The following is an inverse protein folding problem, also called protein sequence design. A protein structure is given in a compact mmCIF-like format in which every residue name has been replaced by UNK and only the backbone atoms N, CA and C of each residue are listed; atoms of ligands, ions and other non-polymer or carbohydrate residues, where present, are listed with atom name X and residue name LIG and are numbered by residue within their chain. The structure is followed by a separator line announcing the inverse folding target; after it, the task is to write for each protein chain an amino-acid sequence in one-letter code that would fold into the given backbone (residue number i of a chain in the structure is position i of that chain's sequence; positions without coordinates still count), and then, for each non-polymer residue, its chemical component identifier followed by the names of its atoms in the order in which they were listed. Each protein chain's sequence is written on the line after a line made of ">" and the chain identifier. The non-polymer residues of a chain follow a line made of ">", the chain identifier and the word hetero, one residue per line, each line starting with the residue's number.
data_IF_253905896616
#
_entry.id   IF_253905896616
#
_cell.length_a   1.000
_cell.length_b   1.000
_cell.length_c   1.000
_cell.angle_alpha   90.00
_cell.angle_beta   90.00
_cell.angle_gamma   90.00
#
_symmetry.space_group_name_H-M   'P 1'
#
loop_
_entity.id
_entity.type
_entity.pdbx_description
1 polymer ?
#
# COMPACT_ATOMS: atom_id res chain seq x y z
N UNK A 1 20.10 10.45 33.47
CA UNK A 1 19.26 10.63 31.96
C UNK A 1 19.81 10.25 30.72
N UNK A 2 19.32 9.04 30.09
CA UNK A 2 20.07 8.60 29.02
C UNK A 2 19.05 9.34 28.25
N UNK A 3 20.31 9.82 26.97
CA UNK A 3 19.97 10.25 25.87
C UNK A 3 19.79 9.09 24.83
N UNK A 4 18.19 9.21 23.94
CA UNK A 4 17.66 8.58 23.18
C UNK A 4 19.09 8.25 21.82
N UNK A 5 19.54 7.35 21.77
CA UNK A 5 20.63 6.79 20.39
C UNK A 5 20.22 7.59 19.31
N UNK A 6 20.69 7.84 18.54
CA UNK A 6 20.03 8.77 17.15
C UNK A 6 19.14 7.19 15.93
N UNK A 7 18.70 7.31 15.93
CA UNK A 7 17.92 6.07 14.55
C UNK A 7 19.03 5.95 13.70
N UNK A 8 19.88 4.80 13.55
CA UNK A 8 20.66 4.75 12.21
C UNK A 8 20.03 4.49 11.37
N UNK A 9 19.74 5.62 10.50
CA UNK A 9 19.07 5.95 9.27
C UNK A 9 20.02 4.76 7.76
N UNK A 10 19.30 3.94 7.66
CA UNK A 10 20.18 2.89 7.32
C UNK A 10 20.99 3.82 5.95
N UNK A 11 22.29 4.01 5.77
CA UNK A 11 23.14 5.07 4.89
C UNK A 11 23.22 3.87 3.78
N UNK A 12 22.30 3.71 2.57
CA UNK A 12 22.44 3.42 1.59
C UNK A 12 23.22 4.30 0.91
N UNK A 13 24.24 3.96 0.53
CA UNK A 13 25.47 3.91 -0.56
C UNK A 13 24.88 3.36 -2.01
N UNK A 14 24.21 3.88 -2.60
CA UNK A 14 23.83 4.00 -4.39
C UNK A 14 25.25 3.91 -5.03
N UNK A 15 25.75 2.99 -5.21
CA UNK A 15 26.56 3.00 -6.70
C UNK A 15 26.03 3.53 -7.49
N UNK A 16 26.53 4.88 -8.43
CA UNK A 16 26.15 5.27 -9.62
C UNK A 16 25.87 4.36 -10.44
N UNK A 17 24.69 3.62 -10.65
CA UNK A 17 24.25 2.60 -11.97
C UNK A 17 23.87 3.02 -13.12
N UNK A 18 24.97 2.18 -13.96
CA UNK A 18 24.79 2.95 -15.20
C UNK A 18 23.58 2.97 -15.65
N UNK A 19 23.14 3.59 -16.35
CA UNK A 19 21.77 4.06 -17.23
C UNK A 19 20.77 4.46 -16.62
N UNK A 20 20.91 4.80 -15.52
CA UNK A 20 20.19 6.17 -14.57
C UNK A 20 20.20 7.94 -14.82
N UNK A 21 19.67 8.41 -15.18
CA UNK A 21 19.87 9.51 -14.85
C UNK A 21 19.60 9.78 -13.39
N UNK A 22 20.37 11.48 -13.10
CA UNK A 22 20.69 11.60 -11.43
C UNK A 22 19.28 12.21 -11.21
N UNK A 23 17.89 13.00 -11.89
CA UNK A 23 17.24 12.56 -11.23
C UNK A 23 16.20 11.70 -11.22
N UNK A 24 16.40 10.26 -11.45
CA UNK A 24 15.95 8.87 -11.61
C UNK A 24 16.97 8.43 -9.81
N UNK A 25 17.67 8.50 -9.88
CA UNK A 25 18.70 8.20 -8.96
C UNK A 25 18.24 9.22 -7.57
N UNK A 26 17.92 10.54 -7.51
CA UNK A 26 17.37 10.83 -6.60
C UNK A 26 16.11 10.61 -5.78
N UNK A 27 15.29 10.52 -6.74
CA UNK A 27 13.94 9.71 -6.51
C UNK A 27 14.13 8.28 -5.68
N UNK A 28 14.70 7.07 -6.27
CA UNK A 28 15.35 6.17 -5.64
C UNK A 28 15.97 6.21 -4.29
N UNK A 29 16.91 7.36 -4.29
CA UNK A 29 17.78 8.03 -2.47
C UNK A 29 16.49 8.20 -1.92
N UNK A 30 15.10 9.40 -2.22
CA UNK A 30 13.98 9.59 -1.29
C UNK A 30 13.21 8.58 -1.12
N UNK A 31 12.70 7.65 -2.17
CA UNK A 31 11.84 6.38 -1.57
C UNK A 31 12.42 5.36 -0.09
N UNK A 32 14.39 5.68 -0.59
CA UNK A 32 14.84 4.54 0.60
C UNK A 32 15.25 5.27 1.99
N UNK A 33 14.12 6.93 1.73
CA UNK A 33 14.82 7.67 3.25
C UNK A 33 13.40 7.41 3.79
N UNK A 34 11.79 7.11 3.00
CA UNK A 34 10.76 7.18 3.36
C UNK A 34 11.31 5.86 3.99
N UNK A 35 11.12 4.66 3.48
CA UNK A 35 10.93 3.21 4.01
C UNK A 35 12.16 2.97 5.11
N UNK A 36 13.47 3.61 4.96
CA UNK A 36 14.43 3.82 5.72
C UNK A 36 13.96 4.21 7.06
N UNK A 37 13.15 4.76 7.18
CA UNK A 37 12.16 5.78 8.32
C UNK A 37 11.29 5.13 9.39
N UNK A 38 11.25 4.05 8.66
CA UNK A 38 9.89 3.08 9.36
C UNK A 38 10.50 1.88 9.98
N UNK A 39 9.81 1.62 11.63
CA UNK A 39 10.17 0.71 11.89
C UNK A 39 10.56 -0.74 11.61
N UNK A 40 12.24 -1.55 11.65
CA UNK A 40 12.01 -2.45 11.20
C UNK A 40 12.72 -2.77 9.32
N UNK A 41 13.11 -1.76 9.06
CA UNK A 41 13.42 -1.14 7.74
C UNK A 41 15.30 -1.50 8.03
N UNK A 42 15.22 -2.07 8.97
CA UNK A 42 17.08 -2.52 9.05
C UNK A 42 17.45 -3.89 8.01
N UNK A 43 16.47 -4.79 7.95
CA UNK A 43 16.63 -5.70 6.93
C UNK A 43 16.68 -5.11 5.49
N UNK A 44 15.77 -4.37 4.85
CA UNK A 44 15.59 -3.91 3.92
C UNK A 44 17.10 -3.86 2.55
N UNK A 45 16.42 -4.51 1.66
CA UNK A 45 17.89 -4.91 0.32
C UNK A 45 16.77 -4.22 -0.95
N UNK A 46 17.96 -3.44 -1.31
CA UNK A 46 17.64 -2.77 -3.07
C UNK A 46 18.38 -3.99 -4.00
N UNK A 47 17.37 -3.76 -4.90
CA UNK A 47 17.54 -4.55 -6.35
C UNK A 47 17.06 -3.50 -7.39
N UNK A 48 18.21 -2.80 -8.38
CA UNK A 48 17.77 -1.68 -9.33
C UNK A 48 18.00 -2.35 -10.86
N UNK A 49 16.51 -2.53 -11.75
CA UNK A 49 16.70 -3.07 -13.16
C UNK A 49 16.56 -2.01 -13.51
N UNK A 50 17.52 -1.41 -14.22
CA UNK A 50 17.94 -0.34 -15.65
C UNK A 50 17.70 -0.49 -16.71
N UNK A 51 18.06 -1.51 -16.68
CA UNK A 51 18.60 -2.17 -18.60
C UNK A 51 17.83 -1.27 -19.72
N UNK A 52 16.40 -1.53 -19.02
CA UNK A 52 14.97 -1.15 -20.28
C UNK A 52 15.15 0.21 -20.69
N UNK A 53 15.29 0.54 -22.05
CA UNK A 53 15.54 1.58 -22.73
C UNK A 53 14.45 2.85 -21.97
N UNK A 54 13.26 2.62 -21.56
CA UNK A 54 12.51 3.73 -21.08
C UNK A 54 11.95 3.27 -20.18
N UNK A 55 12.27 2.46 -18.89
CA UNK A 55 11.70 2.60 -17.92
C UNK A 55 12.56 1.74 -16.82
N UNK A 56 12.41 1.72 -15.63
CA UNK A 56 13.26 1.12 -14.44
C UNK A 56 12.52 0.79 -13.38
N UNK A 57 13.43 -0.27 -13.02
CA UNK A 57 12.25 -0.86 -11.85
C UNK A 57 13.13 -1.49 -11.17
N UNK A 58 12.77 -0.83 -9.66
CA UNK A 58 13.57 -0.45 -8.13
C UNK A 58 12.48 -1.74 -7.22
N UNK A 59 12.87 -2.94 -7.05
CA UNK A 59 12.64 -3.70 -6.21
C UNK A 59 13.47 -4.08 -4.94
N UNK A 60 12.12 -3.51 -3.83
CA UNK A 60 12.51 -3.31 -2.50
C UNK A 60 12.42 -4.91 -1.94
N UNK A 61 13.82 -5.70 -1.14
CA UNK A 61 13.28 -6.46 -0.91
C UNK A 61 13.30 -7.01 0.83
N UNK A 62 12.35 -7.94 1.86
CA UNK A 62 12.34 -7.92 3.13
C UNK A 62 12.06 -6.15 3.77
N UNK A 63 10.98 -5.69 2.68
CA UNK A 63 10.41 -4.16 3.61
C UNK A 63 9.49 -4.93 4.92
N UNK A 64 9.87 -3.09 6.02
CA UNK A 64 8.85 -3.25 7.08
C UNK A 64 7.42 -3.22 6.57
N UNK A 65 6.67 -3.07 7.83
CA UNK A 65 5.58 -3.08 7.56
C UNK A 65 5.04 -1.81 7.29
N UNK A 66 4.39 -1.47 6.54
CA UNK A 66 3.95 -0.52 5.89
C UNK A 66 2.65 -0.09 5.68
N UNK A 67 1.91 0.98 5.74
CA UNK A 67 0.47 1.32 5.78
C UNK A 67 0.41 2.09 4.39
N UNK A 68 -1.09 2.07 3.74
CA UNK A 68 -1.08 2.81 2.61
C UNK A 68 -1.13 4.33 2.10
N UNK A 69 -0.74 4.54 3.46
CA UNK A 69 -0.57 6.39 3.54
C UNK A 69 0.88 6.31 2.68
N UNK A 70 1.71 5.31 3.33
CA UNK A 70 3.26 5.46 3.17
C UNK A 70 3.42 5.21 2.06
N UNK A 71 2.28 4.04 1.15
CA UNK A 71 2.53 3.66 -0.25
C UNK A 71 2.10 4.68 -1.27
N UNK A 72 1.13 5.69 -0.50
CA UNK A 72 0.84 6.65 -1.17
C UNK A 72 1.63 8.00 -1.25
N UNK A 73 2.77 7.77 0.33
CA UNK A 73 3.33 8.96 -0.20
C UNK A 73 4.38 8.75 -1.07
N UNK A 74 5.09 7.26 -1.50
CA UNK A 74 5.74 6.55 -2.85
C UNK A 74 4.88 7.50 -4.12
N UNK A 75 3.68 7.38 -3.84
CA UNK A 75 3.35 7.67 -5.56
C UNK A 75 3.67 8.90 -6.23
N UNK A 76 3.78 9.87 -4.75
CA UNK A 76 3.19 11.39 -5.03
C UNK A 76 4.51 12.28 -5.13
N UNK A 77 5.47 11.17 -4.60
CA UNK A 77 7.35 11.35 -5.09
C UNK A 77 7.79 11.59 -6.11
N UNK A 78 7.06 11.13 -7.06
CA UNK A 78 7.42 10.75 -9.09
C UNK A 78 5.78 10.59 -9.68
N UNK A 79 5.53 11.50 -10.51
CA UNK A 79 4.27 11.79 -11.73
C UNK A 79 4.73 10.89 -12.51
N UNK A 80 5.83 10.05 -12.76
CA UNK A 80 6.45 8.95 -13.77
C UNK A 80 6.61 7.58 -13.15
N UNK A 81 5.71 7.00 -11.58
CA UNK A 81 5.65 5.47 -11.26
C UNK A 81 4.25 4.97 -11.94
N UNK A 82 4.61 4.18 -12.87
CA UNK A 82 3.67 3.67 -13.64
C UNK A 82 2.84 2.62 -12.47
N UNK A 83 3.66 1.71 -11.95
CA UNK A 83 2.61 0.66 -10.71
C UNK A 83 3.53 0.71 -9.69
N UNK A 84 3.17 0.45 -8.29
CA UNK A 84 3.68 -0.29 -6.97
C UNK A 84 2.88 -1.54 -6.63
N UNK A 85 3.56 -2.72 -7.15
CA UNK A 85 3.32 -4.16 -7.03
C UNK A 85 4.03 -5.12 -5.59
N UNK A 86 3.39 -5.44 -4.90
CA UNK A 86 3.27 -5.62 -3.67
C UNK A 86 3.15 -7.55 -4.22
N UNK A 87 4.06 -8.30 -3.69
CA UNK A 87 4.67 -9.72 -3.28
C UNK A 87 4.72 -9.96 -1.58
N UNK A 88 3.44 -10.37 -1.32
CA UNK A 88 4.11 -10.66 0.71
C UNK A 88 4.18 -11.86 0.88
N UNK A 89 4.29 -12.72 -0.30
CA UNK A 89 4.76 -13.76 -0.16
C UNK A 89 6.22 -14.15 -0.54
N UNK A 90 6.70 -13.62 -1.09
CA UNK A 90 8.24 -13.52 -1.67
C UNK A 90 9.05 -12.73 -0.68
N UNK A 91 8.07 -11.53 -0.09
CA UNK A 91 8.65 -10.20 0.60
C UNK A 91 8.80 -9.16 0.14
N UNK A 92 8.23 -8.56 -1.36
CA UNK A 92 9.19 -7.98 -2.29
C UNK A 92 8.02 -6.68 -2.54
N UNK A 93 8.79 -5.06 -2.90
CA UNK A 93 7.68 -4.34 -3.64
C UNK A 93 8.62 -3.98 -4.73
N UNK A 94 7.68 -3.86 -5.64
CA UNK A 94 8.33 -3.36 -7.40
C UNK A 94 7.66 -2.15 -7.57
N UNK A 95 8.65 -1.15 -7.70
CA UNK A 95 8.08 0.23 -8.06
C UNK A 95 8.26 0.03 -9.65
N UNK A 96 7.90 0.54 -10.09
CA UNK A 96 8.08 0.52 -11.96
C UNK A 96 7.89 1.91 -12.57
N UNK A 97 9.10 2.48 -13.21
CA UNK A 97 8.74 4.28 -13.62
C UNK A 97 9.15 4.20 -14.94
N UNK A 98 9.38 5.46 -15.18
CA UNK A 98 9.38 5.48 -16.51
C UNK A 98 10.52 6.68 -15.92
N UNK A 99 11.65 6.14 -17.08
CA UNK A 99 12.90 7.29 -16.77
C UNK A 99 12.91 8.37 -17.54
N UNK A 100 13.75 9.36 -16.92
CA UNK A 100 13.87 10.66 -17.37
C UNK A 100 13.29 10.95 -18.72
N UNK A 101 12.57 12.31 -18.76
CA UNK A 101 12.37 12.93 -20.38
C UNK A 101 11.33 11.67 -21.15
N UNK A 102 10.83 10.58 -20.55
CA UNK A 102 9.86 9.47 -20.77
C UNK A 102 8.70 9.76 -20.34
N UNK A 103 7.73 9.70 -21.13
CA UNK A 103 6.78 10.20 -20.70
C UNK A 103 5.38 9.20 -20.35
N UNK A 104 4.61 9.48 -18.96
CA UNK A 104 3.54 8.62 -18.89
C UNK A 104 2.47 9.19 -19.58
N UNK A 105 2.54 8.52 -20.63
CA UNK A 105 0.88 8.40 -21.31
C UNK A 105 -0.53 7.81 -20.22
N UNK A 106 -0.79 8.29 -19.78
CA UNK A 106 -2.07 8.08 -18.63
C UNK A 106 -3.18 8.11 -19.42
N UNK A 107 -3.39 6.95 -19.82
CA UNK A 107 -4.79 6.32 -20.19
C UNK A 107 -5.65 6.45 -18.89
N UNK A 108 -6.12 7.37 -19.25
CA UNK A 108 -7.31 7.14 -18.42
C UNK A 108 -7.89 5.93 -18.01
N UNK A 109 -7.76 5.09 -16.62
CA UNK A 109 -8.36 4.10 -17.17
C UNK A 109 -9.84 3.86 -16.52
N UNK A 110 -10.74 3.07 -17.17
CA UNK A 110 -11.83 3.07 -16.80
C UNK A 110 -11.78 1.92 -16.03
N UNK A 111 -12.32 2.74 -14.30
CA UNK A 111 -12.49 1.57 -13.47
C UNK A 111 -14.12 0.94 -13.77
N UNK A 112 -14.31 -0.21 -14.51
CA UNK A 112 -14.89 -1.20 -14.91
C UNK A 112 -14.38 -2.54 -14.26
N UNK A 113 -14.37 -2.20 -12.80
CA UNK A 113 -14.50 -3.97 -12.70
C UNK A 113 -16.01 -4.10 -12.14
N UNK A 114 -15.96 -4.51 -13.07
CA UNK A 114 -17.62 -4.96 -13.01
C UNK A 114 -17.81 -6.02 -12.06
N UNK A 115 -19.10 -6.27 -11.29
CA UNK A 115 -19.12 -7.04 -10.24
C UNK A 115 -19.21 -8.68 -10.82
N UNK A 116 -17.65 -9.16 -10.64
CA UNK A 116 -17.45 -10.46 -10.88
C UNK A 116 -18.27 -11.05 -9.98
N UNK A 117 -18.89 -12.47 -10.87
CA UNK A 117 -19.55 -13.67 -9.68
C UNK A 117 -18.69 -14.14 -8.74
N UNK A 118 -18.15 -12.81 -7.48
CA UNK A 118 -17.56 -13.43 -6.67
C UNK A 118 -17.95 -14.15 -5.68
N UNK A 119 -17.77 -15.49 -5.17
CA UNK A 119 -18.41 -16.30 -4.33
C UNK A 119 -18.94 -16.13 -3.42
N UNK A 120 -20.39 -16.26 -3.20
CA UNK A 120 -21.00 -15.92 -1.75
C UNK A 120 -20.93 -17.31 -1.28
N UNK A 121 -20.16 -16.93 0.15
CA UNK A 121 -19.73 -18.15 0.77
C UNK A 121 -19.20 -17.68 1.99
N UNK A 122 -18.14 -16.49 2.35
CA UNK A 122 -17.66 -16.29 3.36
C UNK A 122 -17.80 -16.21 4.52
N UNK A 123 -17.52 -16.95 5.72
CA UNK A 123 -17.38 -17.65 7.09
C UNK A 123 -17.45 -16.03 7.44
N UNK A 124 -18.59 -15.19 7.82
CA UNK A 124 -18.56 -14.00 8.80
C UNK A 124 -19.61 -13.99 9.94
N UNK A 125 -19.28 -15.66 10.15
CA UNK A 125 -19.55 -15.96 11.38
C UNK A 125 -19.12 -14.70 12.93
N UNK A 126 -17.95 -14.36 12.67
CA UNK A 126 -17.33 -13.61 13.75
C UNK A 126 -18.10 -11.33 13.60
N UNK A 127 -18.53 -11.60 12.22
CA UNK A 127 -19.25 -10.48 12.20
C UNK A 127 -20.82 -10.01 12.75
N UNK A 128 -20.66 -9.14 13.09
CA UNK A 128 -22.41 -8.65 13.77
C UNK A 128 -22.95 -8.42 12.85
N UNK A 129 -24.29 -8.71 12.40
CA UNK A 129 -25.15 -8.45 11.59
C UNK A 129 -25.60 -7.51 10.97
N UNK A 130 -25.34 -6.51 11.46
CA UNK A 130 -25.20 -4.61 11.11
C UNK A 130 -24.59 -4.44 10.44
N UNK A 131 -23.16 -5.64 10.78
CA UNK A 131 -21.61 -4.81 9.25
C UNK A 131 -21.18 -5.96 8.70
N UNK A 132 -21.90 -7.16 8.56
CA UNK A 132 -22.12 -8.16 7.80
C UNK A 132 -21.98 -7.80 6.06
N UNK A 133 -22.64 -6.69 6.07
CA UNK A 133 -22.89 -5.97 4.43
C UNK A 133 -21.79 -5.29 4.01
N UNK A 134 -21.10 -4.51 4.88
CA UNK A 134 -19.91 -3.89 4.66
C UNK A 134 -18.45 -4.41 4.78
N UNK A 135 -18.39 -5.63 5.70
CA UNK A 135 -17.30 -6.69 5.90
C UNK A 135 -17.19 -7.61 4.47
N UNK A 136 -18.55 -7.70 3.75
CA UNK A 136 -18.60 -8.73 2.42
C UNK A 136 -18.72 -8.33 1.49
N UNK A 137 -18.60 -6.45 1.12
CA UNK A 137 -18.73 -6.34 0.13
C UNK A 137 -17.18 -5.56 0.12
N UNK A 138 -16.12 -5.09 0.96
CA UNK A 138 -14.78 -4.97 1.35
C UNK A 138 -14.23 -6.44 1.01
N UNK A 139 -14.48 -7.64 1.42
CA UNK A 139 -14.12 -8.80 0.91
C UNK A 139 -14.17 -8.84 -0.33
N UNK A 140 -15.73 -9.35 -0.82
CA UNK A 140 -15.99 -9.11 -2.31
C UNK A 140 -15.00 -8.52 -3.46
N UNK A 141 -14.84 -6.89 -3.05
CA UNK A 141 -14.17 -5.99 -4.00
C UNK A 141 -12.37 -6.93 -3.54
N UNK A 142 -12.01 -7.17 -2.85
CA UNK A 142 -10.76 -7.33 -2.61
C UNK A 142 -10.30 -8.60 -3.16
N UNK A 143 -11.71 -9.51 -3.76
CA UNK A 143 -11.58 -10.58 -4.27
C UNK A 143 -11.68 -10.76 -5.67
N UNK A 144 -12.04 -9.67 -6.04
CA UNK A 144 -12.10 -9.31 -7.85
C UNK A 144 -10.64 -8.85 -8.04
N UNK A 145 -9.76 -8.76 -7.09
CA UNK A 145 -8.19 -8.21 -7.24
C UNK A 145 -7.81 -9.83 -7.97
N UNK A 146 -8.03 -11.30 -7.46
CA UNK A 146 -7.42 -12.17 -7.62
C UNK A 146 -8.24 -13.14 -8.38
N UNK A 147 -7.42 -14.08 -8.99
CA UNK A 147 -8.14 -15.03 -9.73
C UNK A 147 -8.02 -16.34 -9.08
N UNK A 148 -6.86 -16.08 -8.17
CA UNK A 148 -6.17 -17.33 -7.25
C UNK A 148 -6.83 -17.53 -5.93
N UNK A 149 -7.04 -18.64 -5.22
CA UNK A 149 -7.33 -18.84 -3.17
C UNK A 149 -6.51 -18.39 -3.01
N UNK A 150 -6.79 -17.53 -1.79
CA UNK A 150 -6.25 -16.61 -0.87
C UNK A 150 -6.96 -17.13 0.87
N UNK A 151 -5.81 -17.09 1.34
CA UNK A 151 -6.53 -17.06 2.96
C UNK A 151 -7.06 -16.13 3.66
N UNK A 152 -8.45 -16.00 4.80
CA UNK A 152 -8.44 -14.92 4.84
C UNK A 152 -8.94 -15.08 6.67
N UNK A 153 -8.81 -14.28 7.36
CA UNK A 153 -9.23 -14.71 8.89
C UNK A 153 -9.97 -12.92 9.10
N UNK A 154 -10.35 -13.09 9.97
CA UNK A 154 -11.40 -11.74 10.28
C UNK A 154 -11.52 -12.13 11.88
N UNK A 155 -11.17 -11.40 12.73
CA UNK A 155 -9.96 -11.02 14.15
C UNK A 155 -11.24 -9.99 14.87
N UNK A 156 -12.37 -9.80 15.98
CA UNK A 156 -13.07 -9.38 16.46
C UNK A 156 -12.16 -8.14 16.80
N UNK A 157 -12.20 -6.98 17.10
CA UNK A 157 -11.19 -6.45 18.20
C UNK A 157 -12.80 -5.34 18.98
N UNK A 158 -12.50 -4.77 20.13
CA UNK A 158 -13.95 -3.73 20.77
C UNK A 158 -14.53 -2.91 19.86
N UNK A 159 -13.88 -2.43 18.52
CA UNK A 159 -13.86 -1.18 17.87
C UNK A 159 -14.09 -1.60 16.49
N UNK A 160 -13.59 -2.68 16.01
CA UNK A 160 -13.10 -2.76 14.70
C UNK A 160 -12.77 -4.59 14.14
N UNK A 161 -13.36 -4.42 13.32
CA UNK A 161 -12.57 -6.29 13.11
C UNK A 161 -11.20 -5.95 12.00
N UNK A 162 -10.61 -6.36 12.17
CA UNK A 162 -9.47 -7.11 11.45
C UNK A 162 -9.33 -8.01 10.68
N UNK A 163 -9.56 -7.83 9.17
CA UNK A 163 -9.62 -8.56 7.95
C UNK A 163 -7.85 -9.05 7.70
N UNK A 164 -7.57 -10.18 7.88
CA UNK A 164 -6.17 -10.39 7.83
C UNK A 164 -6.25 -11.49 6.17
N UNK A 165 -5.48 -11.11 5.53
CA UNK A 165 -5.64 -11.48 4.15
C UNK A 165 -3.85 -12.23 3.81
N UNK A 166 -3.70 -13.58 3.72
CA UNK A 166 -2.70 -13.99 2.69
C UNK A 166 -2.66 -15.48 1.80
N UNK A 167 -1.45 -15.36 1.46
CA UNK A 167 -1.46 -16.53 0.21
C UNK A 167 -1.84 -15.75 -0.91
N UNK A 168 -1.97 -14.16 -1.16
CA UNK A 168 -2.52 -13.65 -2.16
C UNK A 168 -1.54 -13.43 -3.29
N UNK A 169 -1.61 -12.90 -4.36
CA UNK A 169 -0.61 -13.18 -5.39
C UNK A 169 0.02 -11.88 -5.16
N UNK A 170 0.39 -11.33 -6.55
CA UNK A 170 1.04 -10.20 -6.94
C UNK A 170 0.04 -8.78 -6.57
N UNK A 171 -0.22 -7.93 -5.70
CA UNK A 171 -1.18 -7.11 -5.78
C UNK A 171 -0.74 -5.38 -6.76
N UNK A 172 -1.52 -5.12 -6.89
CA UNK A 172 -1.12 -3.95 -7.46
C UNK A 172 -1.70 -2.79 -6.47
N UNK A 173 -1.30 -1.93 -5.53
CA UNK A 173 -1.75 -0.77 -4.62
C UNK A 173 -2.20 0.16 -4.80
N UNK A 174 -2.48 0.81 -6.30
CA UNK A 174 -3.55 1.51 -6.95
C UNK A 174 -4.80 0.66 -7.09
N UNK A 175 -5.28 -0.75 -6.76
CA UNK A 175 -5.97 -1.17 -6.97
C UNK A 175 -7.25 -1.24 -5.21
N UNK A 176 -6.03 -1.51 -4.67
CA UNK A 176 -5.92 -1.46 -2.83
C UNK A 176 -6.82 -0.06 -2.43
N UNK A 177 -6.09 0.90 -2.93
CA UNK A 177 -5.98 2.61 -2.85
C UNK A 177 -7.79 2.65 -3.41
N UNK A 178 -8.62 2.09 -4.73
CA UNK A 178 -9.75 2.75 -4.82
C UNK A 178 -10.70 1.72 -3.97
N UNK A 179 -10.16 0.25 -3.78
CA UNK A 179 -11.13 -0.27 -2.64
C UNK A 179 -11.28 0.14 -1.30
N UNK A 180 -10.35 1.19 -0.86
CA UNK A 180 -10.22 1.74 0.42
C UNK A 180 -11.06 2.97 0.45
N UNK A 181 -10.60 3.70 -0.71
CA UNK A 181 -11.40 5.12 -1.07
C UNK A 181 -13.14 4.80 -1.37
N UNK A 182 -13.21 3.57 -1.76
CA UNK A 182 -14.94 3.37 -2.14
C UNK A 182 -15.58 2.83 -0.89
N UNK A 183 -15.24 2.36 0.19
CA UNK A 183 -14.98 2.16 1.60
C UNK A 183 -14.57 2.91 2.84
N UNK A 184 -14.36 3.77 2.12
CA UNK A 184 -13.51 4.87 3.64
C UNK A 184 -13.95 5.57 4.60
N UNK A 185 -15.49 4.96 4.68
CA UNK A 185 -16.14 5.19 5.87
C UNK A 185 -16.29 4.38 7.08
N UNK A 186 -15.46 3.23 6.08
CA UNK A 186 -14.93 1.99 7.29
C UNK A 186 -13.96 1.21 7.30
N UNK A 187 -13.52 1.17 6.59
CA UNK A 187 -11.90 1.00 6.17
C UNK A 187 -11.22 2.79 6.77
N UNK A 188 -10.55 2.05 8.23
CA UNK A 188 -9.78 3.13 9.02
C UNK A 188 -8.26 3.12 9.16
N UNK A 189 -7.52 2.16 8.58
CA UNK A 189 -6.27 1.50 8.67
C UNK A 189 -5.96 0.09 7.43
N UNK A 190 -5.34 0.63 6.57
CA UNK A 190 -4.60 -0.64 5.28
C UNK A 190 -3.13 -1.10 5.75
N UNK A 191 -2.94 -1.79 6.36
CA UNK A 191 -1.09 -2.66 6.22
C UNK A 191 -0.74 -3.66 5.06
N UNK A 192 0.22 -3.22 5.14
CA UNK A 192 1.10 -4.70 4.14
C UNK A 192 1.95 -4.88 5.04
N UNK A 193 2.20 -5.51 5.88
CA UNK A 193 2.86 -6.49 6.67
C UNK A 193 3.95 -7.88 5.87
N UNK A 194 4.64 -7.19 5.51
CA UNK A 194 5.91 -7.99 4.93
C UNK A 194 6.27 -9.24 5.55
N UNK A 195 6.68 -8.83 6.71
CA UNK A 195 7.46 -9.70 7.64
C UNK A 195 6.66 -10.52 8.34
N UNK A 196 5.26 -10.80 8.17
CA UNK A 196 4.14 -11.61 9.15
C UNK A 196 3.58 -11.97 7.27
N UNK A 197 3.84 -11.45 6.65
CA UNK A 197 3.11 -11.92 5.26
C UNK A 197 1.62 -11.39 4.61
N UNK A 198 1.00 -10.35 5.22
CA UNK A 198 -0.31 -10.19 5.54
C UNK A 198 -0.96 -9.09 5.18
N UNK A 199 -1.79 -8.72 4.27
CA UNK A 199 -2.49 -7.77 4.15
C UNK A 199 -3.34 -7.62 5.25
N UNK A 200 -3.50 -6.45 6.32
CA UNK A 200 -4.59 -6.06 7.10
C UNK A 200 -5.08 -4.94 6.97
N UNK A 201 -7.22 -5.10 6.72
CA UNK A 201 -7.80 -4.18 6.70
C UNK A 201 -8.21 -3.75 7.96
N UNK A 202 -8.38 -2.68 8.63
CA UNK A 202 -8.80 -2.22 9.85
C UNK A 202 -10.44 -1.50 9.53
N UNK A 203 -11.39 -2.56 10.11
CA UNK A 203 -12.99 -2.43 9.34
C UNK A 203 -13.65 -1.89 10.84
N UNK A 204 -13.93 -0.58 10.73
CA UNK A 204 -14.50 -0.09 11.69
C UNK A 204 -16.15 -0.73 11.79
N UNK A 205 -16.29 -1.03 13.40
CA UNK A 205 -17.88 -1.35 13.45
C UNK A 205 -18.94 -0.30 13.59
N UNK A 206 -20.24 -0.19 13.09
CA UNK A 206 -20.98 0.93 13.11
C UNK A 206 -21.44 1.42 14.25
N UNK A 207 -21.27 0.48 15.15
CA UNK A 207 -21.78 1.04 16.75
C UNK A 207 -20.80 2.01 17.23
N UNK A 208 -19.34 1.93 16.33
CA UNK A 208 -18.59 2.79 16.96
C UNK A 208 -18.66 4.29 16.47
N UNK A 209 -18.44 5.45 17.70
CA UNK A 209 -18.45 6.83 17.23
C UNK A 209 -17.93 7.07 16.03
N UNK A 210 -17.87 8.10 15.22
CA UNK A 210 -17.35 8.84 14.00
C UNK A 210 -16.72 9.91 14.82
N UNK A 211 -15.44 9.62 15.17
CA UNK A 211 -14.59 10.53 15.53
C UNK A 211 -14.39 11.39 13.88
N UNK A 212 -15.40 12.64 14.48
CA UNK A 212 -15.51 13.84 13.48
C UNK A 212 -14.34 14.35 12.89
N UNK A 213 -13.40 13.95 11.62
CA UNK A 213 -12.38 15.39 11.10
C UNK A 213 -12.79 16.31 11.47
N UNK A 214 -12.26 16.47 12.11
CA UNK A 214 -12.48 18.24 12.42
C UNK A 214 -12.18 18.68 11.09
N UNK A 215 -13.28 19.49 10.51
CA UNK A 215 -13.01 20.47 9.74
C UNK A 215 -12.13 21.30 9.25
N UNK A 216 -11.11 21.25 8.40
CA UNK A 216 -10.13 21.94 8.32
C UNK A 216 -10.84 22.95 8.08
N UNK A 217 -10.50 24.50 9.04
CA UNK A 217 -10.76 25.65 9.01
C UNK A 217 -9.98 26.23 7.69
N UNK A 218 -10.83 26.34 6.37
CA UNK A 218 -9.92 26.98 5.49
C UNK A 218 -9.49 28.03 6.10
N UNK A 219 -8.35 28.30 5.67
CA UNK A 219 -6.91 29.69 5.79
C UNK A 219 -7.85 30.82 4.68
N UNK A 220 -8.58 31.76 5.09
CA UNK A 220 -8.87 32.89 4.77
C UNK A 220 -7.76 33.45 4.28
N UNK A 221 -7.04 33.62 3.02
CA UNK A 221 -6.56 34.10 2.50
C UNK A 221 -6.67 35.98 2.43
N UNK A 222 -6.48 36.82 3.40
CA UNK A 222 -7.14 37.69 3.51
C UNK A 222 -6.25 38.73 1.73
N UNK A 223 -6.91 39.23 1.00
CA UNK A 223 -6.52 40.05 0.11
C UNK A 223 -6.10 41.64 0.06
#
# INVERSE_FOLDING_TARGET
>A
MDSPSPALNPEVKLQKHKGLHDNDSRFIEEVIKVIGSLDGSSTMRLKIHSKFPTRFIVTILDPPCMTLDDMHQIFLMNGRIISIKVDLNKQEMKIECYKHNEESKKKRKRAAYDEYDVPDGYDLSMVDSKDSKHVNGILKNILGITTMEFTSVIVPEASNYILEIQDIEVIDVDYIQEVVQKYRAFVTKTTFDYPQKKLKLKIRRNDTPIHRIANRKKLKIRR
#
